data_IF_427536791322
#
_entry.id   IF_427536791322
#
_cell.length_a   1.000
_cell.length_b   1.000
_cell.length_c   1.000
_cell.angle_alpha   90.00
_cell.angle_beta   90.00
_cell.angle_gamma   90.00
#
_symmetry.space_group_name_H-M   'P 1'
#
loop_
_entity.id
_entity.type
_entity.pdbx_description
1 polymer ?
#
# COMPACT_ATOMS: atom_id res chain seq x y z
N UNK A 1 -1.42 -6.36 -12.23
CA UNK A 1 0.10 -6.00 -12.22
C UNK A 1 0.97 -5.07 -12.90
N UNK A 2 0.76 -5.02 -14.35
CA UNK A 2 1.61 -3.70 -14.67
C UNK A 2 1.27 -2.55 -14.16
N UNK A 3 0.50 -1.97 -14.07
CA UNK A 3 0.35 -0.73 -13.32
C UNK A 3 0.06 -0.95 -11.87
N UNK A 4 0.10 -1.42 -11.01
CA UNK A 4 0.58 -1.66 -9.82
C UNK A 4 2.00 -1.46 -9.95
N UNK A 5 3.22 -2.05 -10.28
CA UNK A 5 4.23 -2.16 -10.65
C UNK A 5 4.74 -0.88 -11.47
N UNK A 6 4.21 0.35 -12.22
CA UNK A 6 4.08 1.02 -12.77
C UNK A 6 4.08 2.12 -11.19
N UNK A 7 2.84 2.06 -10.89
CA UNK A 7 2.64 3.18 -9.47
C UNK A 7 3.72 2.90 -8.41
N UNK A 8 3.97 1.71 -8.04
CA UNK A 8 5.31 1.62 -6.86
C UNK A 8 6.64 2.00 -7.68
N UNK A 9 7.12 2.10 -9.11
CA UNK A 9 8.31 2.55 -9.25
C UNK A 9 8.07 4.24 -9.01
N UNK A 10 7.08 4.73 -9.65
CA UNK A 10 7.03 6.13 -9.33
C UNK A 10 6.63 6.57 -7.79
N UNK A 11 6.09 5.96 -6.92
CA UNK A 11 6.36 6.32 -5.76
C UNK A 11 7.40 6.17 -4.98
N UNK A 12 8.21 4.78 -5.58
CA UNK A 12 9.79 4.88 -4.98
C UNK A 12 11.00 5.63 -5.46
N UNK A 13 11.02 6.23 -6.58
CA UNK A 13 11.31 7.34 -7.45
C UNK A 13 11.01 8.55 -5.96
N UNK A 14 9.86 8.93 -6.45
CA UNK A 14 9.01 10.73 -5.30
C UNK A 14 9.97 9.93 -4.17
N UNK A 15 9.84 9.26 -3.31
CA UNK A 15 9.83 9.20 -1.76
C UNK A 15 11.29 8.92 -1.92
N UNK A 16 12.41 8.62 -2.34
CA UNK A 16 13.55 7.97 -2.83
C UNK A 16 14.64 9.91 -2.75
N UNK A 17 13.79 10.42 -4.09
CA UNK A 17 14.05 11.84 -4.17
C UNK A 17 14.01 13.01 -3.12
N UNK A 18 13.13 12.57 -2.31
CA UNK A 18 12.56 13.16 -0.99
C UNK A 18 13.42 13.19 -0.18
N UNK A 19 13.95 11.90 0.09
CA UNK A 19 14.87 11.41 1.28
C UNK A 19 15.95 11.92 0.50
N UNK A 20 16.57 11.87 -0.18
CA UNK A 20 17.27 12.51 -0.59
C UNK A 20 17.95 14.19 -0.58
N UNK A 21 16.74 14.76 -1.02
CA UNK A 21 16.81 16.20 -1.05
C UNK A 21 17.20 16.36 0.72
N UNK A 22 16.21 15.94 1.22
CA UNK A 22 16.20 16.22 2.82
C UNK A 22 17.45 15.72 3.93
N UNK A 23 18.25 14.92 3.09
CA UNK A 23 19.78 14.36 3.68
C UNK A 23 19.21 13.57 5.12
N UNK A 24 18.36 12.83 4.52
CA UNK A 24 18.11 11.79 5.83
C UNK A 24 18.68 10.66 6.16
N UNK A 25 18.50 10.37 7.89
CA UNK A 25 19.58 9.67 8.29
C UNK A 25 19.20 8.11 7.68
N UNK A 26 20.37 7.02 7.67
CA UNK A 26 20.01 6.03 6.70
C UNK A 26 18.75 5.31 6.98
N UNK A 27 18.80 5.42 8.76
CA UNK A 27 17.77 4.91 9.13
C UNK A 27 16.55 5.06 8.51
N UNK A 28 16.46 6.06 8.17
CA UNK A 28 14.95 6.55 7.86
C UNK A 28 14.73 6.16 6.38
N UNK A 29 15.83 5.92 5.32
CA UNK A 29 15.64 5.33 3.98
C UNK A 29 15.56 3.53 4.53
N UNK A 30 15.48 2.96 5.47
CA UNK A 30 15.55 1.47 5.72
C UNK A 30 14.16 1.42 6.20
N UNK A 31 13.74 1.80 6.62
CA UNK A 31 12.18 1.93 7.19
C UNK A 31 11.11 1.97 6.20
N UNK A 32 11.44 3.17 5.24
CA UNK A 32 10.62 3.63 4.15
C UNK A 32 10.64 2.05 2.69
N UNK A 33 12.22 1.78 2.75
CA UNK A 33 12.25 0.63 2.07
C UNK A 33 11.55 -0.71 2.37
N UNK A 34 11.30 -0.90 3.95
CA UNK A 34 10.67 -1.90 4.34
C UNK A 34 8.94 -1.71 4.61
N UNK A 35 8.57 -0.58 4.54
CA UNK A 35 7.35 -0.43 4.43
C UNK A 35 6.67 -0.58 2.80
N UNK A 36 7.61 0.21 1.73
CA UNK A 36 7.36 -0.33 0.83
C UNK A 36 7.25 -1.75 0.00
N UNK A 37 8.57 -2.43 0.75
CA UNK A 37 7.95 -3.72 0.40
C UNK A 37 7.20 -4.61 0.96
N UNK A 38 6.69 -4.39 2.33
CA UNK A 38 5.82 -4.86 2.86
C UNK A 38 4.66 -4.48 2.04
N UNK A 39 4.18 -3.41 1.64
CA UNK A 39 3.15 -3.05 0.65
C UNK A 39 3.32 -4.30 -0.94
N UNK A 40 4.11 -4.06 -1.25
CA UNK A 40 4.57 -4.56 -2.87
C UNK A 40 4.24 -6.06 -2.74
N UNK A 41 4.34 -6.37 -1.49
CA UNK A 41 4.45 -8.11 -0.99
C UNK A 41 2.75 -7.91 -0.96
N UNK A 42 2.01 -7.69 -0.16
CA UNK A 42 0.80 -7.46 0.33
C UNK A 42 -0.28 -7.28 -1.16
N UNK A 43 -0.11 -6.45 -2.03
CA UNK A 43 -0.44 -5.87 -3.21
C UNK A 43 -0.27 -7.32 -3.96
N UNK A 44 1.15 -7.59 -4.19
CA UNK A 44 1.62 -9.06 -5.14
C UNK A 44 0.39 -10.46 -4.39
N UNK A 45 0.81 -10.55 -2.77
CA UNK A 45 -0.36 -11.54 -2.22
C UNK A 45 -1.96 -11.54 -2.99
N UNK A 46 -2.39 -10.47 -2.69
CA UNK A 46 -3.77 -10.21 -2.98
C UNK A 46 -3.87 -10.63 -4.78
N UNK A 47 -3.03 -10.10 -5.54
CA UNK A 47 -3.38 -10.39 -6.63
C UNK A 47 -3.14 -12.12 -6.99
N UNK A 48 -1.64 -12.83 -6.47
CA UNK A 48 -1.67 -14.00 -6.45
C UNK A 48 -2.68 -15.34 -6.02
N UNK A 49 -2.96 -14.80 -4.35
CA UNK A 49 -3.69 -15.43 -3.80
C UNK A 49 -5.47 -15.10 -4.00
N UNK A 50 -5.99 -15.32 -4.76
CA UNK A 50 -7.36 -14.88 -5.16
C UNK A 50 -8.38 -15.14 -3.84
N UNK A 51 -7.83 -15.71 -2.80
CA UNK A 51 -8.69 -15.92 -1.67
C UNK A 51 -8.53 -15.14 -0.59
N UNK A 52 -7.69 -14.42 -1.03
CA UNK A 52 -7.37 -13.16 0.34
C UNK A 52 -8.31 -12.28 -0.25
N UNK A 53 -9.03 -11.65 1.20
CA UNK A 53 -10.18 -10.45 0.73
C UNK A 53 -9.64 -9.30 -0.30
N UNK A 54 -9.96 -9.08 -0.79
CA UNK A 54 -9.57 -7.68 -1.70
C UNK A 54 -9.92 -6.66 -0.69
N UNK A 55 -8.73 -5.29 -0.77
CA UNK A 55 -9.22 -4.03 -0.13
C UNK A 55 -10.31 -3.87 0.04
N UNK A 56 -11.48 -3.86 -1.56
CA UNK A 56 -12.14 -3.46 -1.33
C UNK A 56 -13.65 -4.41 -0.55
N UNK A 57 -13.20 -5.62 -0.19
CA UNK A 57 -14.12 -6.82 0.74
C UNK A 57 -13.69 -6.03 1.74
N UNK A 58 -12.51 -5.71 2.44
CA UNK A 58 -12.47 -5.07 3.75
C UNK A 58 -12.99 -3.87 4.36
N UNK A 59 -12.86 -3.19 3.10
CA UNK A 59 -13.68 -1.63 3.14
C UNK A 59 -15.27 -2.19 3.63
N UNK A 60 -16.04 -3.08 2.44
CA UNK A 60 -16.89 -3.10 2.59
C UNK A 60 -17.14 -4.31 4.32
N UNK A 61 -16.30 -4.76 4.91
CA UNK A 61 -16.38 -5.54 5.84
C UNK A 61 -16.58 -4.17 7.02
N UNK A 62 -15.62 -3.19 6.61
CA UNK A 62 -15.43 -2.18 7.88
C UNK A 62 -16.29 -1.16 7.80
N UNK A 63 -17.00 -0.68 6.60
CA UNK A 63 -18.42 0.40 6.25
C UNK A 63 -19.76 -0.37 6.32
N UNK A 64 -19.35 -1.73 6.08
CA UNK A 64 -21.25 -2.55 6.68
C UNK A 64 -21.74 -1.90 7.44
N UNK A 65 -20.84 -2.05 8.91
CA UNK A 65 -22.15 -1.83 9.96
C UNK A 65 -22.28 0.16 10.00
N UNK A 66 -21.71 1.21 9.67
CA UNK A 66 -22.33 2.25 9.59
C UNK A 66 -23.38 2.47 8.14
N UNK A 67 -22.82 2.07 7.32
CA UNK A 67 -23.99 1.73 5.93
C UNK A 67 -25.14 1.35 6.72
N UNK A 68 -25.53 0.57 7.57
CA UNK A 68 -26.75 -0.49 8.34
C UNK A 68 -27.31 0.75 9.23
N UNK A 69 -26.26 2.00 9.74
CA UNK A 69 -27.11 2.75 10.54
C UNK A 69 -27.14 4.37 10.19
N UNK A 70 -27.19 4.13 9.04
CA UNK A 70 -27.62 5.52 8.41
C UNK A 70 -28.33 5.72 7.34
N UNK A 71 -28.90 3.72 7.18
CA UNK A 71 -29.69 3.31 6.00
C UNK A 71 -30.82 2.50 6.71
N UNK A 72 -31.13 2.53 8.26
CA UNK A 72 -31.65 1.94 8.49
C UNK A 72 -32.13 3.23 9.46
#
# INVERSE_FOLDING_TARGET
>A
MILIILGFIIIFGYEWAYLKNKNRKKRTYWIVFCFMGASFIYCISTVLFKQMPSPSDFIQLLFKPIQQKILG
#
